data_IF_969044057950
#
_entry.id   IF_969044057950
#
_cell.length_a   1.000
_cell.length_b   1.000
_cell.length_c   1.000
_cell.angle_alpha   90.00
_cell.angle_beta   90.00
_cell.angle_gamma   90.00
#
_symmetry.space_group_name_H-M   'P 1'
#
loop_
_entity.id
_entity.type
_entity.pdbx_description
1 polymer ?
#
# COMPACT_ATOMS: atom_id res chain seq x y z
N UNK A 1 -67.40 12.27 58.50
CA UNK A 1 -66.54 13.50 57.86
C UNK A 1 -64.66 13.05 59.35
N UNK A 2 -63.61 13.39 58.22
CA UNK A 2 -62.51 13.23 59.45
C UNK A 2 -62.08 12.38 60.73
N UNK A 3 -61.34 11.65 61.15
CA UNK A 3 -59.48 12.02 60.26
C UNK A 3 -58.70 11.16 60.88
N UNK A 4 -57.74 10.04 60.75
CA UNK A 4 -56.28 9.94 61.42
C UNK A 4 -55.34 9.44 60.14
N UNK A 5 -54.12 9.91 60.18
CA UNK A 5 -53.10 9.25 59.21
C UNK A 5 -51.81 8.77 59.87
N UNK A 6 -51.50 7.76 60.51
CA UNK A 6 -49.88 7.24 60.52
C UNK A 6 -50.09 5.54 60.05
N UNK A 7 -48.91 5.39 59.77
CA UNK A 7 -47.78 4.72 59.98
C UNK A 7 -47.61 3.57 60.80
N UNK A 8 -47.19 2.63 61.24
CA UNK A 8 -46.28 1.81 60.08
C UNK A 8 -46.72 0.10 60.00
N UNK A 9 -46.60 -0.48 59.72
CA UNK A 9 -45.58 -0.90 58.28
C UNK A 9 -46.29 -1.81 57.25
N UNK A 10 -45.63 -2.26 56.11
CA UNK A 10 -45.95 -3.31 55.77
C UNK A 10 -44.52 -3.93 55.02
N UNK A 11 -44.42 -4.74 55.31
CA UNK A 11 -43.13 -5.50 54.72
C UNK A 11 -43.55 -6.21 53.27
N UNK A 12 -42.26 -5.67 51.95
CA UNK A 12 -43.09 -6.17 50.40
C UNK A 12 -41.76 -6.52 50.16
N UNK A 13 -41.02 -8.31 49.83
CA UNK A 13 -40.14 -8.09 49.40
C UNK A 13 -39.69 -7.96 47.95
N UNK A 14 -38.73 -7.29 47.65
CA UNK A 14 -37.64 -7.94 46.44
C UNK A 14 -37.95 -7.64 44.82
N UNK A 15 -37.45 -6.55 44.47
CA UNK A 15 -36.65 -6.52 43.42
C UNK A 15 -37.73 -6.69 41.94
N UNK A 16 -37.58 -5.59 41.26
CA UNK A 16 -36.98 -5.16 39.63
C UNK A 16 -37.92 -4.97 38.66
N UNK A 17 -38.74 -4.04 38.06
CA UNK A 17 -38.78 -3.22 36.89
C UNK A 17 -39.15 -4.17 35.44
N UNK A 18 -40.19 -4.11 35.13
CA UNK A 18 -40.41 -4.15 33.72
C UNK A 18 -41.30 -3.94 33.53
N UNK A 19 -41.19 -2.35 32.45
CA UNK A 19 -42.31 -1.63 32.35
C UNK A 19 -41.67 -0.91 30.65
N UNK A 20 -41.56 -1.73 29.25
CA UNK A 20 -42.82 -1.91 28.75
C UNK A 20 -42.34 -0.35 27.59
N UNK A 21 -41.83 -0.61 26.43
CA UNK A 21 -42.32 0.53 25.34
C UNK A 21 -41.74 -0.07 23.91
N UNK A 22 -42.81 -0.46 23.58
CA UNK A 22 -42.44 -0.69 22.22
C UNK A 22 -42.02 -0.03 21.17
N UNK A 23 -41.10 0.18 19.41
CA UNK A 23 -41.32 0.37 18.39
C UNK A 23 -40.86 0.11 17.15
N UNK A 24 -41.19 -0.82 16.54
CA UNK A 24 -40.97 -0.52 15.00
C UNK A 24 -39.51 -1.53 14.74
N UNK A 25 -39.64 -2.00 13.08
CA UNK A 25 -38.39 -3.12 12.94
C UNK A 25 -38.02 -1.92 11.72
N UNK A 26 -35.99 -2.51 11.47
CA UNK A 26 -35.57 -1.72 10.55
C UNK A 26 -34.35 -2.76 9.63
N UNK A 27 -34.95 -3.45 8.90
CA UNK A 27 -34.30 -4.04 7.61
C UNK A 27 -33.85 -2.69 6.84
N UNK A 28 -32.84 -2.87 7.03
CA UNK A 28 -31.69 -2.31 5.58
C UNK A 28 -30.31 -2.42 5.50
N UNK A 29 -29.14 -2.91 4.85
CA UNK A 29 -28.38 -3.69 4.36
C UNK A 29 -27.07 -3.08 4.94
N UNK A 30 -26.12 -3.66 4.47
CA UNK A 30 -24.31 -3.65 4.70
C UNK A 30 -23.86 -2.14 4.25
N UNK A 31 -23.14 -0.77 4.84
CA UNK A 31 -21.85 -0.53 4.26
C UNK A 31 -20.91 -0.47 5.22
N UNK A 32 -19.56 -0.97 5.33
CA UNK A 32 -18.65 -0.56 6.06
C UNK A 32 -18.42 0.50 6.25
N UNK A 33 -18.02 1.28 7.86
CA UNK A 33 -17.91 2.16 8.15
C UNK A 33 -16.29 2.54 8.12
N UNK A 34 -15.60 3.86 7.56
CA UNK A 34 -14.22 3.51 7.41
C UNK A 34 -13.83 3.73 9.15
N UNK A 35 -12.17 3.62 9.03
CA UNK A 35 -11.64 3.27 10.40
C UNK A 35 -11.64 4.55 11.16
N UNK A 36 -11.58 3.96 12.96
CA UNK A 36 -11.49 5.27 13.48
C UNK A 36 -9.92 5.19 13.82
N UNK A 37 -9.44 6.10 15.01
CA UNK A 37 -8.43 5.98 16.23
C UNK A 37 -8.43 5.38 16.79
N UNK A 38 -7.51 4.13 17.43
CA UNK A 38 -7.79 2.94 18.31
C UNK A 38 -6.90 3.68 19.90
N UNK A 39 -7.45 3.68 21.18
CA UNK A 39 -6.69 3.78 22.39
C UNK A 39 -7.18 2.40 22.95
N UNK A 40 -6.33 1.21 22.83
CA UNK A 40 -5.89 0.47 23.70
C UNK A 40 -6.47 -0.78 23.08
N UNK A 41 -5.62 -1.88 23.55
CA UNK A 41 -5.97 -3.13 23.98
C UNK A 41 -6.22 -4.38 22.47
N UNK A 42 -5.12 -4.30 21.84
CA UNK A 42 -4.61 -5.24 20.93
C UNK A 42 -5.66 -6.66 20.83
N UNK A 43 -6.39 -6.92 20.28
CA UNK A 43 -6.23 -7.87 18.98
C UNK A 43 -5.80 -7.04 17.63
N UNK A 44 -4.13 -7.38 17.56
CA UNK A 44 -4.06 -7.72 15.99
C UNK A 44 -4.54 -8.90 15.54
N UNK A 45 -5.63 -8.47 14.09
CA UNK A 45 -5.18 -10.08 13.23
C UNK A 45 -3.84 -9.90 12.80
N UNK A 46 -3.78 -10.70 13.72
CA UNK A 46 -2.10 -11.61 12.99
C UNK A 46 -2.17 -12.25 11.33
N UNK A 47 -1.94 -11.12 10.78
CA UNK A 47 -1.64 -11.56 9.38
C UNK A 47 -0.60 -12.30 9.14
N UNK A 48 -0.44 -13.73 9.54
CA UNK A 48 0.18 -14.70 9.52
C UNK A 48 0.78 -14.76 7.69
N UNK A 49 1.69 -14.77 7.28
CA UNK A 49 2.10 -15.04 6.18
C UNK A 49 1.81 -16.94 6.60
N UNK A 50 1.60 -17.20 5.87
CA UNK A 50 1.47 -19.33 5.12
C UNK A 50 1.83 -19.61 4.35
N UNK A 51 3.08 -20.78 4.39
CA UNK A 51 3.45 -21.32 3.04
C UNK A 51 1.90 -21.93 2.41
N UNK A 52 1.83 -20.96 1.17
CA UNK A 52 1.26 -21.61 0.31
C UNK A 52 1.92 -22.37 -1.28
N UNK A 53 1.29 -22.89 -2.33
CA UNK A 53 1.95 -23.29 -3.62
C UNK A 53 2.26 -22.24 -4.28
N UNK A 54 1.51 -20.81 -4.25
CA UNK A 54 2.80 -19.49 -4.74
C UNK A 54 3.72 -18.88 -3.74
N UNK A 55 3.99 -18.47 -2.33
CA UNK A 55 4.76 -18.17 -1.40
C UNK A 55 5.21 -19.57 -0.59
N UNK A 56 6.06 -20.04 -1.00
CA UNK A 56 6.61 -21.41 -0.63
C UNK A 56 7.94 -21.15 0.86
N UNK A 57 8.01 -19.46 1.01
CA UNK A 57 8.75 -19.58 2.17
C UNK A 57 7.82 -18.38 3.06
N UNK A 58 6.80 -18.65 3.10
CA UNK A 58 5.69 -17.75 4.04
C UNK A 58 6.28 -16.38 4.21
N UNK A 59 6.60 -15.50 3.42
CA UNK A 59 7.52 -14.27 3.82
C UNK A 59 6.42 -13.02 3.17
N UNK A 60 5.20 -13.47 2.77
CA UNK A 60 4.05 -12.59 2.48
C UNK A 60 4.03 -12.03 0.71
N UNK A 61 4.98 -12.74 -0.01
CA UNK A 61 5.54 -12.56 -0.91
C UNK A 61 5.05 -13.34 -1.80
N UNK A 62 5.24 -13.46 -3.14
CA UNK A 62 4.51 -14.33 -4.07
C UNK A 62 5.88 -14.81 -4.85
N UNK A 63 6.50 -16.18 -5.10
CA UNK A 63 7.53 -16.77 -5.49
C UNK A 63 8.54 -17.14 -4.39
N UNK A 64 9.48 -17.02 -4.59
CA UNK A 64 10.56 -17.42 -3.46
C UNK A 64 11.69 -16.35 -3.57
N UNK A 65 12.45 -15.62 -2.12
CA UNK A 65 13.51 -14.76 -1.62
C UNK A 65 14.33 -15.71 -2.15
N UNK A 66 15.00 -14.85 -2.90
CA UNK A 66 16.82 -15.16 -3.53
C UNK A 66 16.76 -16.20 -4.96
N UNK A 67 15.31 -16.44 -5.26
CA UNK A 67 15.47 -17.72 -6.69
C UNK A 67 15.20 -16.70 -7.30
N UNK A 68 13.57 -16.14 -6.97
CA UNK A 68 12.29 -15.46 -8.04
C UNK A 68 12.61 -13.89 -8.33
N UNK A 69 12.98 -13.85 -7.19
CA UNK A 69 13.41 -12.38 -6.60
C UNK A 69 14.60 -12.17 -6.10
N UNK A 70 15.38 -10.43 -6.15
CA UNK A 70 16.18 -10.27 -5.17
C UNK A 70 15.87 -9.66 -3.72
N UNK A 71 16.60 -9.95 -3.14
CA UNK A 71 16.80 -9.30 -1.50
C UNK A 71 18.01 -8.22 -0.75
N UNK A 72 18.23 -7.80 -1.87
CA UNK A 72 19.69 -6.72 -1.28
C UNK A 72 19.47 -6.08 -0.54
N UNK A 73 19.52 -5.64 0.78
CA UNK A 73 19.77 -5.29 1.84
C UNK A 73 20.31 -3.90 2.12
N UNK A 74 21.35 -3.84 1.00
CA UNK A 74 21.76 -2.25 0.61
C UNK A 74 22.39 -2.45 -1.05
N UNK A 75 22.42 -1.30 -1.81
CA UNK A 75 22.90 -1.11 -2.58
C UNK A 75 24.54 -1.91 -3.06
N UNK A 76 24.55 -2.68 -4.01
CA UNK A 76 25.86 -3.24 -4.09
C UNK A 76 26.81 -2.61 -5.63
N UNK A 77 28.38 -2.76 -5.32
CA UNK A 77 28.81 -2.00 -6.55
C UNK A 77 28.65 -2.69 -7.85
N UNK A 78 27.84 -1.84 -8.65
CA UNK A 78 27.91 -2.73 -10.18
C UNK A 78 28.79 -1.78 -11.24
N UNK A 79 28.48 -2.10 -12.19
CA UNK A 79 29.59 -1.29 -13.72
C UNK A 79 28.60 -0.15 -13.71
N UNK A 80 27.17 0.25 -13.78
CA UNK A 80 26.33 1.01 -13.79
C UNK A 80 26.99 2.77 -13.54
N UNK A 81 27.27 3.46 -14.45
CA UNK A 81 27.48 4.51 -14.57
C UNK A 81 26.76 5.84 -15.68
N UNK A 82 27.00 7.01 -14.96
CA UNK A 82 25.76 8.04 -16.06
C UNK A 82 26.66 8.53 -16.94
N UNK A 83 28.16 8.58 -17.22
CA UNK A 83 29.03 9.23 -18.62
C UNK A 83 28.33 9.15 -19.76
N UNK A 84 27.46 8.34 -20.85
CA UNK A 84 26.64 8.34 -21.47
C UNK A 84 25.36 8.13 -21.14
N UNK A 85 24.24 8.61 -20.70
CA UNK A 85 23.30 8.90 -20.21
C UNK A 85 23.07 10.08 -19.84
N UNK A 86 21.22 10.26 -20.44
CA UNK A 86 20.66 11.75 -19.65
C UNK A 86 20.63 11.80 -18.74
N UNK A 87 20.13 13.03 -18.12
CA UNK A 87 19.51 12.88 -16.83
C UNK A 87 18.04 12.25 -16.61
N UNK A 88 18.36 11.64 -15.51
CA UNK A 88 17.06 10.49 -15.71
C UNK A 88 17.18 8.96 -15.14
N UNK A 89 16.34 8.49 -14.79
CA UNK A 89 15.82 7.68 -13.92
C UNK A 89 16.10 5.99 -14.50
N UNK A 90 17.31 5.31 -14.16
CA UNK A 90 17.60 3.78 -14.80
C UNK A 90 17.48 2.39 -14.11
N UNK A 91 16.93 1.71 -14.24
CA UNK A 91 16.78 0.46 -13.88
C UNK A 91 18.60 0.09 -13.87
N UNK A 92 19.01 -0.95 -13.01
CA UNK A 92 20.04 -1.98 -13.01
C UNK A 92 20.41 -3.02 -13.15
N UNK A 93 20.32 -3.89 -14.07
CA UNK A 93 20.10 -5.84 -14.80
C UNK A 93 21.60 -5.83 -13.78
N UNK A 94 22.26 -5.03 -13.23
CA UNK A 94 23.55 -6.01 -12.70
C UNK A 94 23.25 -6.35 -11.28
N UNK A 95 22.41 -5.75 -10.90
CA UNK A 95 21.33 -5.65 -9.46
C UNK A 95 20.47 -6.78 -9.73
N UNK A 96 20.13 -7.20 -10.77
CA UNK A 96 18.71 -7.73 -11.02
C UNK A 96 17.57 -7.09 -10.85
N UNK A 97 17.77 -5.76 -11.37
CA UNK A 97 16.74 -4.65 -11.65
C UNK A 97 16.00 -4.14 -9.95
N UNK A 98 16.68 -4.81 -8.45
CA UNK A 98 16.26 -4.17 -7.67
C UNK A 98 16.89 -2.93 -7.58
N UNK A 99 17.90 -3.08 -7.82
CA UNK A 99 18.54 -1.17 -7.50
C UNK A 99 18.01 -0.62 -8.95
N UNK A 100 17.54 0.90 -8.87
CA UNK A 100 17.58 1.84 -9.67
C UNK A 100 18.42 2.94 -9.32
N UNK A 101 19.09 4.13 -10.42
CA UNK A 101 20.07 4.91 -10.01
C UNK A 101 19.23 6.28 -10.71
N UNK A 102 19.48 7.77 -10.08
CA UNK A 102 19.11 8.49 -11.29
C UNK A 102 20.22 9.47 -11.26
N UNK A 103 20.57 9.79 -12.23
CA UNK A 103 21.65 10.36 -12.91
C UNK A 103 21.14 12.30 -13.02
N UNK A 104 21.89 12.97 -12.31
CA UNK A 104 21.52 14.28 -12.41
C UNK A 104 22.49 15.18 -13.58
N UNK A 105 21.88 16.09 -13.94
CA UNK A 105 22.49 16.98 -14.84
C UNK A 105 23.93 17.47 -14.61
N UNK A 106 24.62 16.82 -13.82
CA UNK A 106 25.64 17.73 -13.34
C UNK A 106 26.50 15.73 -13.25
N UNK A 107 26.10 15.11 -13.61
CA UNK A 107 26.49 13.81 -13.74
C UNK A 107 27.05 12.97 -12.28
N UNK A 108 26.25 13.99 -10.75
CA UNK A 108 26.00 13.13 -9.66
C UNK A 108 25.30 11.69 -10.03
N UNK A 109 25.44 10.76 -9.55
CA UNK A 109 24.90 9.26 -9.09
C UNK A 109 24.15 9.22 -8.13
N UNK A 110 22.73 9.15 -7.93
CA UNK A 110 22.61 8.28 -7.25
C UNK A 110 21.37 7.17 -7.02
N UNK A 111 21.48 6.14 -6.16
CA UNK A 111 21.58 4.88 -6.33
C UNK A 111 20.25 4.33 -4.90
N UNK A 112 18.83 3.46 -5.14
CA UNK A 112 18.15 3.17 -4.65
C UNK A 112 17.83 1.73 -4.43
N UNK A 113 17.30 1.19 -3.73
CA UNK A 113 16.67 -0.19 -3.41
C UNK A 113 14.93 -0.35 -3.55
N UNK A 114 14.41 -1.14 -4.39
CA UNK A 114 13.45 -1.11 -4.53
C UNK A 114 13.06 -1.96 -3.46
N UNK A 115 11.69 -2.48 -2.44
CA UNK A 115 11.62 -3.50 -1.64
C UNK A 115 11.36 -4.39 -1.81
N UNK A 116 11.23 -5.47 -1.05
CA UNK A 116 11.55 -7.18 -1.32
C UNK A 116 10.22 -7.61 -2.13
N UNK A 117 10.32 -8.16 -2.85
CA UNK A 117 9.18 -8.96 -4.05
C UNK A 117 9.25 -7.82 -5.34
N UNK A 118 9.86 -6.48 -5.01
CA UNK A 118 9.74 -5.72 -6.42
C UNK A 118 10.62 -4.94 -7.18
N UNK A 119 11.16 -4.77 -8.44
CA UNK A 119 12.16 -4.37 -8.91
C UNK A 119 11.54 -3.35 -9.86
N UNK A 120 12.90 -2.34 -9.99
CA UNK A 120 12.47 -1.28 -11.19
C UNK A 120 12.08 -1.83 -12.40
N UNK A 121 10.40 -1.16 -12.90
CA UNK A 121 9.95 -1.00 -14.51
C UNK A 121 10.56 0.02 -14.68
N UNK A 122 11.46 0.21 -15.87
CA UNK A 122 12.07 1.16 -16.46
C UNK A 122 11.05 1.58 -17.68
N UNK A 123 9.51 0.63 -17.73
CA UNK A 123 8.56 1.38 -18.75
C UNK A 123 7.76 2.44 -17.72
N UNK A 124 7.72 1.92 -16.66
CA UNK A 124 6.68 3.16 -15.70
C UNK A 124 7.70 3.90 -14.59
N UNK A 125 8.76 3.74 -14.60
CA UNK A 125 9.56 4.24 -13.95
C UNK A 125 8.84 4.24 -12.24
N UNK A 126 8.57 2.56 -11.82
CA UNK A 126 8.08 2.43 -10.52
C UNK A 126 8.99 1.46 -10.23
N UNK A 127 9.01 1.11 -8.78
CA UNK A 127 9.06 -0.63 -8.40
C UNK A 127 7.97 -1.43 -8.55
N UNK A 128 7.66 -2.26 -9.51
CA UNK A 128 7.16 -3.11 -9.53
C UNK A 128 7.03 -4.52 -9.25
N UNK A 129 5.83 -5.50 -9.09
CA UNK A 129 5.99 -6.81 -8.60
C UNK A 129 6.92 -7.37 -9.49
N UNK A 130 7.58 -7.90 -8.77
CA UNK A 130 8.84 -9.04 -9.76
C UNK A 130 8.89 -9.26 -10.79
N UNK A 131 7.58 -10.23 -11.26
CA UNK A 131 6.59 -11.19 -12.10
C UNK A 131 6.20 -10.21 -13.17
N UNK A 132 6.04 -8.60 -13.24
CA UNK A 132 5.43 -7.50 -13.60
C UNK A 132 6.58 -6.89 -15.06
N UNK A 133 8.03 -6.98 -14.27
CA UNK A 133 9.15 -6.58 -15.34
C UNK A 133 10.19 -7.86 -15.87
N UNK A 134 10.00 -7.58 -16.97
CA UNK A 134 11.38 -8.01 -17.95
C UNK A 134 12.91 -7.77 -17.46
N UNK A 135 13.30 -7.83 -16.49
CA UNK A 135 14.34 -7.15 -16.04
C UNK A 135 15.91 -6.97 -17.22
N UNK A 136 15.61 -8.11 -18.21
CA UNK A 136 16.84 -8.46 -19.12
C UNK A 136 16.36 -7.32 -20.60
N UNK A 137 14.83 -6.88 -20.66
CA UNK A 137 14.76 -5.81 -21.14
C UNK A 137 14.66 -4.12 -20.71
N UNK A 138 15.21 -4.10 -19.56
CA UNK A 138 15.30 -3.13 -19.36
C UNK A 138 15.85 -1.62 -19.78
N UNK A 139 16.94 -2.10 -20.44
CA UNK A 139 17.73 -1.11 -21.34
C UNK A 139 17.08 -0.76 -22.30
N UNK A 140 16.10 -1.42 -22.88
CA UNK A 140 15.19 -1.29 -24.57
C UNK A 140 14.33 0.11 -24.11
N UNK A 141 13.91 0.17 -22.55
CA UNK A 141 13.34 1.86 -22.44
C UNK A 141 14.14 2.41 -21.87
N UNK A 142 14.79 2.66 -21.46
CA UNK A 142 16.13 4.11 -21.45
C UNK A 142 15.79 5.34 -21.92
N UNK A 143 15.46 4.99 -23.03
CA UNK A 143 15.11 6.17 -24.53
C UNK A 143 13.60 6.96 -23.56
N UNK A 144 13.14 5.99 -22.55
CA UNK A 144 11.72 7.40 -22.08
C UNK A 144 12.44 8.50 -21.15
N UNK A 145 13.85 7.63 -20.43
CA UNK A 145 14.19 8.84 -19.86
C UNK A 145 13.86 10.47 -20.48
N UNK A 146 13.85 10.73 -22.16
CA UNK A 146 13.36 11.99 -22.53
C UNK A 146 12.55 12.42 -22.49
N UNK A 147 11.36 12.02 -21.62
CA UNK A 147 9.93 12.51 -21.57
C UNK A 147 9.99 12.75 -19.82
N UNK A 148 10.83 12.43 -19.09
CA UNK A 148 10.61 12.61 -17.62
C UNK A 148 10.93 14.01 -17.19
N UNK A 149 11.14 14.88 -18.21
CA UNK A 149 11.34 16.65 -17.83
C UNK A 149 10.81 17.51 -18.79
N UNK A 150 9.90 16.73 -20.03
CA UNK A 150 8.92 17.96 -20.77
C UNK A 150 7.55 17.87 -20.23
N UNK A 151 7.44 18.59 -20.18
CA UNK A 151 5.80 19.09 -19.76
C UNK A 151 4.81 18.56 -20.74
N UNK A 152 4.01 17.86 -20.85
CA UNK A 152 2.84 18.01 -21.77
C UNK A 152 2.97 19.06 -22.96
N UNK A 153 2.83 18.98 -23.80
CA UNK A 153 2.95 20.13 -24.82
C UNK A 153 1.37 20.38 -24.51
N UNK A 154 1.12 21.55 -24.62
CA UNK A 154 -0.31 22.17 -24.42
C UNK A 154 -1.24 21.58 -25.67
N UNK A 155 -2.00 20.57 -25.44
CA UNK A 155 -3.04 20.32 -27.12
C UNK A 155 -3.77 21.44 -27.29
N UNK A 156 -3.53 22.09 -28.03
CA UNK A 156 -4.08 23.14 -28.85
C UNK A 156 -5.78 22.81 -28.77
N UNK A 157 -6.90 22.99 -28.01
CA UNK A 157 -8.26 23.06 -28.04
C UNK A 157 -8.39 23.85 -29.30
N UNK A 158 -8.26 22.62 -30.88
CA UNK A 158 -9.10 23.35 -31.97
C UNK A 158 -10.72 23.73 -31.22
N UNK A 159 -11.10 25.00 -31.09
CA UNK A 159 -12.33 25.79 -31.33
C UNK A 159 -12.37 26.15 -32.68
N UNK A 160 -12.88 24.87 -33.16
CA UNK A 160 -13.92 25.22 -34.61
C UNK A 160 -15.34 25.71 -34.25
N UNK A 161 -15.10 27.06 -34.72
CA UNK A 161 -16.39 28.01 -34.64
C UNK A 161 -16.52 27.86 -36.09
N UNK A 162 -18.03 26.89 -35.83
CA UNK A 162 -18.64 26.37 -36.81
C UNK A 162 -19.86 28.32 -37.20
#
# INVERSE_FOLDING_TARGET
>A
MMLRRTLVTAAVSGLLFALCAVSFPQYAPEAPPHHRCFSGAREVYDFKCEATENDPDADCIFGVAGQDYPTLHQVPTTSFQCQSLLPGIYADPDAACQVYHMCLHDGKLHSFLCPNGTVFNQEYFICDLWFNVDCARAKDFYSLNEYIYKDPEPKEAKISYV
#
